data_IF_081268853379
#
_entry.id   IF_081268853379
#
_cell.length_a   1.000
_cell.length_b   1.000
_cell.length_c   1.000
_cell.angle_alpha   90.00
_cell.angle_beta   90.00
_cell.angle_gamma   90.00
#
_symmetry.space_group_name_H-M   'P 1'
#
loop_
_entity.id
_entity.type
_entity.pdbx_description
1 polymer ?
#
# COMPACT_ATOMS: atom_id res chain seq x y z
N UNK A 1 9.25 -1.82 13.48
CA UNK A 1 10.09 -1.64 14.06
C UNK A 1 11.19 -2.01 13.56
N UNK A 2 11.41 -3.41 14.28
CA UNK A 2 13.04 -4.52 14.07
C UNK A 2 13.25 -3.83 12.62
N UNK A 3 12.40 -4.33 11.57
CA UNK A 3 13.04 -4.51 9.68
C UNK A 3 13.58 -3.15 9.40
N UNK A 4 13.22 -2.22 10.49
CA UNK A 4 13.66 -0.59 9.65
C UNK A 4 14.68 -0.17 10.47
N UNK A 5 15.10 -1.00 11.51
CA UNK A 5 15.66 -0.34 12.33
C UNK A 5 17.61 -1.16 11.87
N UNK A 6 16.86 -2.67 11.59
CA UNK A 6 17.85 -3.41 11.48
C UNK A 6 18.70 -3.14 9.88
N UNK A 7 17.95 -2.48 8.60
CA UNK A 7 18.39 -2.00 7.46
C UNK A 7 18.84 -0.08 7.54
N UNK A 8 18.65 0.37 8.89
CA UNK A 8 19.00 1.60 8.83
C UNK A 8 17.72 2.56 7.89
N UNK A 9 16.62 1.79 7.45
CA UNK A 9 15.74 2.62 6.66
C UNK A 9 14.62 3.57 7.82
N UNK A 10 14.57 4.79 6.85
CA UNK A 10 13.59 5.56 7.49
C UNK A 10 12.54 5.27 6.80
N UNK A 11 11.38 5.02 7.41
CA UNK A 11 9.84 4.83 7.16
C UNK A 11 9.10 6.27 6.58
N UNK A 12 8.95 6.21 5.55
CA UNK A 12 7.73 7.10 5.23
C UNK A 12 6.76 7.25 4.81
N UNK A 13 6.24 6.36 4.26
CA UNK A 13 4.99 5.92 3.72
C UNK A 13 4.10 4.60 4.50
N UNK A 14 3.25 4.28 4.49
CA UNK A 14 2.38 2.75 4.34
C UNK A 14 1.27 2.66 3.38
N UNK A 15 1.61 1.34 2.48
CA UNK A 15 0.96 1.69 1.30
C UNK A 15 0.16 0.01 1.77
N UNK A 16 -1.45 0.21 2.19
CA UNK A 16 -2.49 -0.30 2.19
C UNK A 16 -3.37 -0.71 1.06
N UNK A 17 -3.49 -1.99 0.80
CA UNK A 17 -4.16 -2.61 -0.56
C UNK A 17 -5.76 -2.38 0.03
N UNK A 18 -6.14 -2.81 1.06
CA UNK A 18 -7.37 -3.10 1.54
C UNK A 18 -7.70 -3.20 3.26
N UNK A 19 -9.32 -2.83 2.89
CA UNK A 19 -9.48 -2.51 4.58
C UNK A 19 -9.70 -3.60 5.31
N UNK A 20 -9.32 -4.83 5.31
CA UNK A 20 -9.06 -6.12 6.05
C UNK A 20 -8.11 -5.96 6.70
N UNK A 21 -8.52 -6.57 8.19
CA UNK A 21 -8.28 -6.20 9.74
C UNK A 21 -6.42 -6.75 9.36
N UNK A 22 -6.30 -7.84 8.81
CA UNK A 22 -5.31 -8.54 8.59
C UNK A 22 -4.45 -7.81 7.77
N UNK A 23 -4.62 -7.35 7.04
CA UNK A 23 -4.01 -5.96 5.88
C UNK A 23 -3.90 -4.59 6.79
N UNK A 24 -4.95 -4.00 7.33
CA UNK A 24 -5.21 -2.53 7.83
C UNK A 24 -5.04 -2.54 9.43
N UNK A 25 -4.80 -3.43 10.35
CA UNK A 25 -5.23 -3.32 11.47
C UNK A 25 -4.08 -2.56 12.57
N UNK A 26 -2.88 -3.15 12.04
CA UNK A 26 -1.55 -1.84 12.81
C UNK A 26 -1.66 -0.74 12.31
N UNK A 27 -2.05 -0.19 11.36
CA UNK A 27 -2.09 1.29 10.85
C UNK A 27 -1.97 2.30 12.04
N UNK A 28 -2.47 2.06 13.03
CA UNK A 28 -3.17 3.14 14.12
C UNK A 28 -2.14 2.89 15.02
N UNK A 29 -1.69 2.12 15.27
CA UNK A 29 -0.59 1.40 16.58
C UNK A 29 0.51 1.68 15.83
N UNK A 30 0.78 1.11 14.90
CA UNK A 30 2.17 2.08 14.13
C UNK A 30 2.62 3.29 14.03
N UNK A 31 1.34 3.90 13.35
CA UNK A 31 1.10 5.62 13.29
C UNK A 31 1.59 6.39 14.61
N UNK A 32 0.87 5.69 15.73
CA UNK A 32 1.22 6.55 17.14
C UNK A 32 2.42 6.17 18.02
N UNK A 33 2.88 4.91 17.69
CA UNK A 33 4.25 4.43 18.02
C UNK A 33 5.26 5.15 17.25
N UNK A 34 5.54 5.33 16.36
CA UNK A 34 6.76 6.01 15.19
C UNK A 34 6.29 7.82 15.67
N UNK A 35 4.84 8.18 16.16
CA UNK A 35 4.81 9.60 16.27
C UNK A 35 5.51 9.63 17.46
N UNK A 36 5.54 8.97 18.62
CA UNK A 36 5.91 8.75 19.75
C UNK A 36 7.65 9.03 19.71
N UNK A 37 8.22 8.55 19.15
CA UNK A 37 9.43 8.19 18.57
C UNK A 37 10.28 9.67 17.69
N UNK A 38 9.16 10.68 17.30
CA UNK A 38 9.36 11.71 17.16
C UNK A 38 9.48 11.60 15.34
N UNK A 39 8.96 10.70 14.63
CA UNK A 39 9.11 10.24 13.60
C UNK A 39 7.53 10.67 13.30
N UNK A 40 7.85 11.99 12.16
CA UNK A 40 6.66 13.08 11.89
C UNK A 40 6.60 12.47 10.16
N UNK A 41 5.32 12.90 9.46
CA UNK A 41 5.26 13.12 8.18
C UNK A 41 5.34 11.69 7.66
N UNK A 42 4.80 10.62 8.27
CA UNK A 42 4.18 9.45 7.37
C UNK A 42 2.95 9.62 6.95
N UNK A 43 2.87 9.17 5.64
CA UNK A 43 1.98 9.26 4.93
C UNK A 43 1.33 7.81 5.07
N UNK A 44 -0.54 7.74 5.46
CA UNK A 44 -0.89 6.19 4.91
C UNK A 44 -1.73 6.35 3.81
N UNK A 45 -1.73 5.75 3.01
CA UNK A 45 -2.08 5.46 1.49
C UNK A 45 -3.45 4.24 1.66
N UNK A 46 -3.97 4.29 1.07
CA UNK A 46 -5.38 3.48 0.60
C UNK A 46 -6.64 3.62 -0.43
N UNK A 47 -7.15 3.02 -0.64
CA UNK A 47 -8.29 2.84 -1.48
C UNK A 47 -9.71 3.33 -0.96
N UNK A 48 -9.98 3.57 0.50
CA UNK A 48 -11.21 3.29 0.89
C UNK A 48 -11.38 4.06 2.59
N UNK A 49 -12.12 4.89 2.59
CA UNK A 49 -12.11 5.73 4.15
C UNK A 49 -12.19 4.33 5.63
N UNK A 50 -12.47 3.12 5.37
CA UNK A 50 -12.67 2.43 5.99
C UNK A 50 -11.33 2.13 6.69
N UNK A 51 -9.92 2.47 6.31
CA UNK A 51 -8.50 1.94 6.11
C UNK A 51 -8.47 3.10 7.81
N UNK A 52 -8.09 2.36 8.66
CA UNK A 52 -7.45 3.16 9.95
C UNK A 52 -5.86 4.11 9.86
N UNK A 53 -6.05 4.99 10.28
CA UNK A 53 -5.09 6.02 10.24
C UNK A 53 -4.39 6.61 8.37
N UNK A 54 -5.88 6.46 7.76
CA UNK A 54 -5.39 7.09 6.77
C UNK A 54 -5.20 8.53 6.55
N UNK A 55 -4.18 9.22 5.69
CA UNK A 55 -4.00 10.32 5.40
C UNK A 55 -4.21 10.45 4.24
N UNK A 56 -3.57 9.54 3.14
CA UNK A 56 -3.92 9.91 1.42
C UNK A 56 -5.18 9.00 1.06
N UNK A 57 -6.41 9.06 0.51
CA UNK A 57 -6.88 8.18 -0.44
C UNK A 57 -6.71 8.56 -1.76
N UNK A 58 -6.59 7.42 -2.45
CA UNK A 58 -5.58 7.30 -3.62
C UNK A 58 -6.87 6.24 -4.73
N UNK A 59 -6.94 7.12 -5.88
CA UNK A 59 -7.37 6.07 -7.15
C UNK A 59 -6.74 5.66 -7.67
N UNK A 60 -7.55 5.06 -9.04
CA UNK A 60 -7.02 4.53 -9.91
C UNK A 60 -5.99 5.52 -11.22
N UNK A 61 -4.49 5.28 -10.95
CA UNK A 61 -3.74 5.91 -11.80
C UNK A 61 -2.94 7.27 -11.11
N UNK A 62 -3.32 7.64 -9.90
CA UNK A 62 -2.61 8.20 -9.19
C UNK A 62 -1.02 7.85 -9.11
N UNK A 63 -0.39 8.61 -8.45
CA UNK A 63 1.09 8.24 -8.66
C UNK A 63 1.48 8.95 -6.78
N UNK A 64 2.77 7.71 -6.44
CA UNK A 64 3.33 8.23 -5.02
C UNK A 64 5.06 8.16 -5.76
N UNK A 65 5.94 9.05 -4.96
CA UNK A 65 7.25 9.38 -5.39
C UNK A 65 7.80 9.15 -3.75
N UNK A 66 8.60 7.88 -3.71
CA UNK A 66 9.05 7.25 -2.88
C UNK A 66 10.32 7.46 -2.65
N UNK A 67 11.37 8.67 -2.01
CA UNK A 67 12.82 8.94 -2.19
C UNK A 67 12.96 9.55 -3.65
N UNK A 68 14.07 9.72 -4.27
CA UNK A 68 14.62 10.53 -5.26
C UNK A 68 13.48 9.80 -6.55
N UNK A 69 13.60 8.42 -6.81
CA UNK A 69 13.54 7.71 -8.07
C UNK A 69 12.44 6.27 -7.87
N UNK A 70 11.70 6.63 -6.77
CA UNK A 70 10.86 4.92 -6.62
C UNK A 70 9.52 5.92 -7.03
N UNK A 71 8.47 5.74 -8.49
CA UNK A 71 7.68 5.88 -8.48
C UNK A 71 6.48 4.81 -8.79
N UNK A 72 5.43 5.12 -7.50
CA UNK A 72 4.40 3.88 -7.33
C UNK A 72 3.14 4.40 -7.98
N UNK A 73 2.73 3.43 -8.64
CA UNK A 73 1.26 3.66 -9.71
C UNK A 73 0.40 2.77 -8.83
N UNK A 74 -0.88 3.76 -8.45
CA UNK A 74 -1.93 3.59 -7.95
C UNK A 74 -3.05 2.28 -9.19
N UNK A 75 -3.34 1.49 -9.16
CA UNK A 75 -4.08 0.68 -9.42
C UNK A 75 -5.52 0.13 -8.66
N UNK A 76 -6.81 0.72 -9.58
CA UNK A 76 -7.78 0.03 -8.39
C UNK A 76 -7.97 -0.94 -9.11
N UNK A 77 -8.16 -2.31 -8.30
CA UNK A 77 -8.42 -3.73 -8.89
C UNK A 77 -10.01 -4.13 -7.92
N UNK A 78 -10.85 -2.97 -7.91
CA UNK A 78 -12.35 -3.51 -7.13
C UNK A 78 -12.67 -5.08 -7.45
N UNK A 79 -12.85 -5.99 -6.36
CA UNK A 79 -13.61 -7.56 -6.79
C UNK A 79 -13.78 -7.87 -4.92
N UNK A 80 -12.32 -7.97 -4.63
CA UNK A 80 -12.25 -8.92 -2.90
C UNK A 80 -13.03 -7.88 -2.16
N UNK A 81 -12.44 -6.53 -2.21
CA UNK A 81 -13.11 -5.38 -1.77
C UNK A 81 -13.21 -4.29 -2.74
N UNK A 82 -14.09 -3.05 -2.39
CA UNK A 82 -14.35 -2.28 -3.48
C UNK A 82 -13.27 -1.45 -3.52
N UNK A 83 -12.44 -1.04 -2.89
CA UNK A 83 -11.11 -0.04 -2.45
C UNK A 83 -10.18 -0.90 -2.49
N UNK A 84 -10.19 -1.88 -3.04
CA UNK A 84 -9.09 -2.41 -3.40
C UNK A 84 -8.19 -2.07 -4.04
N UNK A 85 -6.79 -1.62 -3.89
CA UNK A 85 -5.72 -1.04 -4.83
C UNK A 85 -4.27 -2.02 -4.81
N UNK A 86 -4.09 -2.50 -5.83
CA UNK A 86 -2.62 -2.56 -6.26
C UNK A 86 -1.57 -1.70 -6.48
N UNK A 87 -0.18 -1.64 -5.66
CA UNK A 87 0.75 -1.03 -5.66
C UNK A 87 1.96 -1.34 -6.91
N UNK A 88 2.25 -0.49 -8.02
CA UNK A 88 3.33 -0.75 -8.65
C UNK A 88 4.05 0.02 -9.15
N UNK A 89 5.39 -0.47 -8.41
CA UNK A 89 6.15 0.81 -8.20
C UNK A 89 7.39 -0.03 -9.34
N UNK A 90 8.13 0.88 -9.84
CA UNK A 90 9.63 1.32 -10.63
C UNK A 90 10.55 1.65 -9.95
N UNK A 91 11.22 1.59 -10.41
CA UNK A 91 13.13 2.98 -10.21
C UNK A 91 13.13 3.46 -11.78
N UNK A 92 12.96 4.57 -11.22
CA UNK A 92 13.21 5.56 -12.42
C UNK A 92 14.94 5.38 -12.71
N UNK A 93 15.49 5.66 -11.53
CA UNK A 93 16.62 5.59 -11.68
C UNK A 93 17.60 4.38 -12.37
N UNK A 94 17.18 3.46 -12.45
CA UNK A 94 17.16 2.01 -13.32
C UNK A 94 16.46 1.55 -14.38
N UNK A 95 15.97 2.23 -15.15
CA UNK A 95 14.53 1.86 -16.20
C UNK A 95 14.73 0.71 -16.95
N UNK A 96 15.76 0.06 -17.04
CA UNK A 96 15.86 -1.53 -17.48
C UNK A 96 15.54 -2.65 -16.38
N UNK A 97 15.20 -2.31 -15.28
CA UNK A 97 14.75 -3.07 -14.51
C UNK A 97 13.79 -3.29 -13.95
N UNK A 98 13.10 -4.38 -14.06
CA UNK A 98 11.58 -4.56 -13.81
C UNK A 98 10.91 -4.38 -12.43
N UNK A 99 10.00 -3.40 -12.74
CA UNK A 99 9.37 -3.02 -11.48
C UNK A 99 8.51 -4.12 -11.10
N UNK A 100 8.11 -4.01 -9.65
CA UNK A 100 7.13 -4.83 -8.46
C UNK A 100 6.16 -4.51 -8.38
N UNK A 101 5.47 -5.62 -8.42
CA UNK A 101 3.75 -5.00 -7.81
C UNK A 101 3.48 -5.74 -6.40
N UNK A 102 2.58 -4.48 -6.12
CA UNK A 102 2.15 -5.60 -4.39
C UNK A 102 0.49 -5.29 -4.83
N UNK A 103 -0.08 -6.77 -4.50
CA UNK A 103 -0.83 -7.33 -5.24
C UNK A 103 -2.30 -7.72 -4.25
N UNK A 104 -1.79 -7.90 -2.73
CA UNK A 104 -2.62 -8.04 -1.75
C UNK A 104 -3.52 -9.11 -1.68
N UNK A 105 -4.86 -8.95 -1.62
CA UNK A 105 -5.56 -10.45 -2.24
C UNK A 105 -6.65 -10.19 -3.15
N UNK A 106 -5.95 -9.51 -4.18
CA UNK A 106 -6.46 -9.74 -5.88
C UNK A 106 -5.81 -10.45 -6.77
N UNK A 107 -4.66 -11.20 -6.50
CA UNK A 107 -3.90 -12.11 -7.33
C UNK A 107 -2.96 -12.80 -6.34
N UNK A 108 -2.85 -14.11 -6.57
CA UNK A 108 -1.55 -14.54 -5.67
C UNK A 108 -0.89 -15.70 -6.53
N UNK A 109 0.32 -16.16 -6.24
CA UNK A 109 0.70 -16.78 -7.01
C UNK A 109 -0.38 -18.12 -7.27
N UNK A 110 -1.02 -18.73 -8.49
CA UNK A 110 -1.41 -19.50 -9.28
C UNK A 110 -2.88 -18.96 -8.64
N UNK A 111 -3.39 -18.16 -7.91
CA UNK A 111 -4.86 -17.66 -7.70
C UNK A 111 -5.19 -16.46 -7.51
N UNK A 112 -6.68 -16.12 -7.29
CA UNK A 112 -7.11 -14.69 -6.85
C UNK A 112 -7.59 -14.67 -5.35
N UNK A 113 -7.84 -14.01 -5.09
CA UNK A 113 -9.07 -13.30 -4.01
C UNK A 113 -10.36 -13.75 -3.73
N UNK A 114 -10.70 -14.62 -3.07
CA UNK A 114 -12.33 -14.56 -3.09
C UNK A 114 -13.12 -13.31 -3.19
N UNK A 115 -14.51 -13.59 -3.77
CA UNK A 115 -14.93 -12.25 -4.22
C UNK A 115 -16.37 -11.82 -3.42
N UNK A 116 -15.32 -11.29 -2.26
CA UNK A 116 -16.79 -10.81 -1.19
C UNK A 116 -17.49 -10.06 -1.51
N UNK A 117 -16.83 -8.64 -2.00
CA UNK A 117 -17.46 -7.57 -2.86
C UNK A 117 -17.67 -7.47 -4.23
N UNK A 118 -17.43 -8.26 -5.01
CA UNK A 118 -17.20 -8.21 -6.47
C UNK A 118 -18.25 -9.26 -7.20
N UNK A 119 -18.43 -9.48 -8.26
CA UNK A 119 -18.87 -10.55 -9.64
C UNK A 119 -18.09 -10.43 -10.54
N UNK A 120 -17.58 -11.41 -11.16
CA UNK A 120 -17.19 -11.94 -12.61
C UNK A 120 -18.09 -10.62 -13.44
N UNK A 121 -17.51 -10.02 -14.25
CA UNK A 121 -15.77 -10.22 -14.66
C UNK A 121 -14.74 -9.38 -14.11
N UNK A 122 -15.07 -8.79 -13.27
CA UNK A 122 -14.62 -8.24 -12.22
C UNK A 122 -13.03 -8.23 -12.03
#
# INVERSE_FOLDING_TARGET
>A
MKAFAEHGLRLTAILITHHHWDHAGGNEELVKSLKAQGITGLEVYGGGTGIGALTKQVKSGDQITLGDHVTIKCLSTPCHTQDHICYYATDQANPSEDGCVFTGDKLFLAGCGRFFKGIPPQ
#
